data_IF_614487631722
#
_entry.id   IF_614487631722
#
_cell.length_a   1.000
_cell.length_b   1.000
_cell.length_c   1.000
_cell.angle_alpha   90.00
_cell.angle_beta   90.00
_cell.angle_gamma   90.00
#
_symmetry.space_group_name_H-M   'P 1'
#
loop_
_entity.id
_entity.type
_entity.pdbx_description
1 polymer ?
#
# COMPACT_ATOMS: atom_id res chain seq x y z
N UNK A 1 17.09 8.67 -25.08
CA UNK A 1 17.06 9.60 -23.71
C UNK A 1 16.16 10.78 -24.14
N UNK A 2 15.01 10.31 -23.17
CA UNK A 2 13.83 11.44 -22.90
C UNK A 2 14.98 12.20 -22.53
N UNK A 3 14.77 13.63 -22.94
CA UNK A 3 14.96 14.76 -22.41
C UNK A 3 13.76 15.76 -21.50
N UNK A 4 13.95 15.60 -20.52
CA UNK A 4 12.62 16.62 -19.45
C UNK A 4 11.73 17.27 -20.72
N UNK A 5 10.88 17.39 -20.55
CA UNK A 5 9.83 18.57 -20.84
C UNK A 5 10.05 19.67 -19.95
N UNK A 6 10.20 20.77 -20.55
CA UNK A 6 10.55 21.94 -19.66
C UNK A 6 8.86 22.10 -19.36
N UNK A 7 8.50 22.98 -18.18
CA UNK A 7 7.11 23.25 -18.14
C UNK A 7 7.03 25.32 -17.80
N UNK A 8 6.69 25.45 -18.53
CA UNK A 8 6.46 26.76 -17.99
C UNK A 8 5.57 27.22 -16.89
N UNK A 9 6.28 27.55 -15.97
CA UNK A 9 5.60 27.52 -13.98
C UNK A 9 4.49 28.87 -14.54
N UNK A 10 4.93 29.77 -15.04
CA UNK A 10 3.84 31.16 -15.43
C UNK A 10 2.80 31.03 -16.44
N UNK A 11 2.81 30.04 -17.25
CA UNK A 11 1.69 28.86 -18.13
C UNK A 11 -0.17 29.24 -17.90
N UNK A 12 -0.67 29.96 -18.44
CA UNK A 12 -2.24 29.98 -17.75
C UNK A 12 -2.99 29.72 -18.97
N UNK A 13 -4.30 29.42 -18.60
CA UNK A 13 -5.46 28.59 -19.39
C UNK A 13 -5.80 30.17 -20.49
N UNK A 14 -5.52 29.81 -21.72
CA UNK A 14 -6.23 30.50 -22.43
C UNK A 14 -8.20 30.86 -22.59
N UNK A 15 -8.79 29.05 -22.46
CA UNK A 15 -9.58 28.92 -21.96
C UNK A 15 -10.07 27.81 -21.51
N UNK A 16 -11.52 27.41 -20.57
CA UNK A 16 -11.44 26.81 -19.71
C UNK A 16 -13.09 25.95 -20.25
N UNK A 17 -13.27 25.00 -20.76
CA UNK A 17 -14.78 25.13 -20.96
C UNK A 17 -15.02 23.16 -20.60
N UNK A 18 -16.49 23.39 -20.18
CA UNK A 18 -17.03 22.02 -19.89
C UNK A 18 -17.76 21.41 -20.73
N UNK A 19 -17.47 20.03 -21.15
CA UNK A 19 -17.70 19.11 -22.10
C UNK A 19 -18.20 18.36 -21.45
N UNK A 20 -20.46 18.94 -21.65
CA UNK A 20 -21.31 18.10 -20.82
C UNK A 20 -21.93 16.64 -21.20
N UNK A 21 -21.10 16.21 -22.53
CA UNK A 21 -21.63 14.76 -23.47
C UNK A 21 -20.16 14.05 -22.57
N UNK A 22 -19.40 14.35 -22.21
CA UNK A 22 -18.23 13.87 -21.72
C UNK A 22 -17.90 13.87 -20.17
N UNK A 23 -18.56 14.59 -19.37
CA UNK A 23 -18.40 14.53 -18.07
C UNK A 23 -16.68 15.48 -18.24
N UNK A 24 -16.31 16.20 -18.83
CA UNK A 24 -14.55 16.12 -19.01
C UNK A 24 -14.63 17.98 -18.93
N UNK A 25 -13.78 18.79 -18.52
CA UNK A 25 -13.52 19.84 -18.74
C UNK A 25 -11.82 19.91 -19.93
N UNK A 26 -11.98 20.69 -20.49
CA UNK A 26 -11.40 20.73 -21.69
C UNK A 26 -10.41 22.01 -21.61
N UNK A 27 -8.91 22.40 -21.66
CA UNK A 27 -8.18 23.70 -21.22
C UNK A 27 -7.67 23.56 -22.19
N UNK A 28 -7.51 24.91 -22.82
CA UNK A 28 -6.54 25.08 -23.73
C UNK A 28 -5.86 26.07 -22.89
N UNK A 29 -4.27 26.10 -23.22
CA UNK A 29 -3.21 26.91 -22.52
C UNK A 29 -2.67 27.70 -23.55
N UNK A 30 -1.74 28.55 -23.69
CA UNK A 30 -1.15 29.51 -23.76
C UNK A 30 -0.25 29.32 -24.94
N UNK A 31 0.55 28.36 -24.44
CA UNK A 31 1.44 27.52 -25.39
C UNK A 31 1.14 26.63 -26.54
N UNK A 32 -0.71 26.59 -26.79
CA UNK A 32 -1.48 25.94 -27.78
C UNK A 32 -1.83 24.46 -27.43
N UNK A 33 -1.34 23.74 -26.09
CA UNK A 33 -1.71 22.66 -25.91
C UNK A 33 -3.09 22.93 -25.39
N UNK A 34 -3.78 21.40 -25.17
CA UNK A 34 -5.27 21.40 -25.29
C UNK A 34 -4.98 19.98 -23.95
N UNK A 35 -5.70 20.14 -22.96
CA UNK A 35 -5.97 19.25 -21.95
C UNK A 35 -7.55 18.92 -21.37
N UNK A 36 -7.60 17.53 -21.53
CA UNK A 36 -8.43 16.82 -21.17
C UNK A 36 -8.79 15.94 -19.35
N UNK A 37 -9.85 16.92 -18.62
CA UNK A 37 -9.88 16.15 -17.68
C UNK A 37 -10.90 15.66 -16.76
N UNK A 38 -11.39 14.17 -16.81
CA UNK A 38 -12.71 14.00 -16.09
C UNK A 38 -13.04 14.65 -14.71
N UNK A 39 -14.26 14.76 -14.56
CA UNK A 39 -14.97 15.47 -13.23
C UNK A 39 -14.56 14.53 -12.23
N UNK A 40 -14.47 13.15 -12.07
CA UNK A 40 -14.19 12.12 -11.31
C UNK A 40 -13.01 12.75 -10.80
N UNK A 41 -11.64 12.43 -11.77
CA UNK A 41 -10.62 12.92 -11.51
C UNK A 41 -10.15 14.19 -10.61
N UNK A 42 -10.75 15.55 -11.42
CA UNK A 42 -10.88 16.52 -10.57
C UNK A 42 -11.45 16.63 -9.47
N UNK A 43 -12.32 15.76 -9.07
CA UNK A 43 -13.01 15.79 -7.82
C UNK A 43 -12.05 15.11 -6.67
N UNK A 44 -11.71 13.87 -7.42
CA UNK A 44 -10.39 13.32 -6.37
C UNK A 44 -9.32 14.29 -6.33
N UNK A 45 -8.82 14.69 -7.01
CA UNK A 45 -7.77 15.83 -6.81
C UNK A 45 -8.12 16.75 -5.97
N UNK A 46 -9.37 17.30 -6.13
CA UNK A 46 -9.52 18.64 -5.60
C UNK A 46 -8.63 19.26 -4.19
N UNK A 47 -8.31 20.09 -4.58
CA UNK A 47 -7.70 20.94 -3.38
C UNK A 47 -8.57 21.33 -2.28
N UNK A 48 -8.21 20.69 -1.13
CA UNK A 48 -8.84 20.92 0.16
C UNK A 48 -7.77 21.72 1.34
N UNK A 49 -8.93 22.77 1.56
CA UNK A 49 -7.89 23.44 2.47
C UNK A 49 -7.60 22.53 4.08
N UNK A 50 -6.58 22.87 4.73
CA UNK A 50 -5.66 22.58 5.81
C UNK A 50 -7.12 22.40 7.19
N UNK A 51 -7.39 21.52 7.26
CA UNK A 51 -8.70 20.81 8.46
C UNK A 51 -9.89 20.59 8.12
N UNK A 52 -10.04 20.48 6.82
CA UNK A 52 -10.90 19.58 5.67
C UNK A 52 -10.51 18.36 6.07
N UNK A 53 -10.56 17.25 6.17
CA UNK A 53 -9.80 15.89 6.03
C UNK A 53 -9.77 15.76 5.10
N UNK A 54 -8.54 15.14 4.83
CA UNK A 54 -7.83 14.48 3.64
C UNK A 54 -8.67 13.76 3.04
N UNK A 55 -8.93 13.53 1.83
CA UNK A 55 -9.63 11.99 1.41
C UNK A 55 -8.88 11.31 1.86
N UNK A 56 -9.05 9.76 2.20
CA UNK A 56 -8.48 8.74 2.93
C UNK A 56 -7.89 8.41 1.66
N UNK A 57 -6.38 8.50 1.68
CA UNK A 57 -5.74 8.13 0.25
C UNK A 57 -5.50 6.16 0.65
N UNK A 58 -5.33 5.91 -1.24
CA UNK A 58 -5.54 4.48 -0.50
C UNK A 58 -5.10 3.66 0.50
N UNK A 59 -4.19 4.15 1.43
CA UNK A 59 -3.75 3.68 2.46
C UNK A 59 -3.83 4.61 3.78
N UNK A 60 -4.83 5.87 3.95
CA UNK A 60 -5.23 6.63 5.44
C UNK A 60 -6.10 6.56 5.91
N UNK A 61 -6.33 5.89 6.45
CA UNK A 61 -7.39 5.36 7.49
C UNK A 61 -6.91 4.29 8.67
N UNK A 62 -6.97 5.25 9.59
CA UNK A 62 -7.13 5.19 10.98
C UNK A 62 -5.88 3.80 11.47
N UNK A 63 -4.77 3.77 11.70
CA UNK A 63 -3.88 3.27 11.66
C UNK A 63 -4.72 2.65 13.85
N UNK A 64 -4.94 1.53 13.87
CA UNK A 64 -5.39 0.87 15.19
C UNK A 64 -4.06 0.80 16.15
N UNK A 65 -4.10 1.80 17.13
CA UNK A 65 -3.35 1.60 17.94
C UNK A 65 -3.88 0.12 19.05
N UNK A 66 -2.93 -0.89 19.25
CA UNK A 66 -3.11 -1.55 20.45
C UNK A 66 -2.15 -1.82 21.45
N UNK A 67 -2.44 -2.60 22.79
CA UNK A 67 -1.37 -2.99 23.88
C UNK A 67 -1.48 -3.83 23.95
N UNK A 68 -1.82 -4.37 25.40
CA UNK A 68 -1.83 -5.71 26.38
C UNK A 68 -2.83 -6.73 25.30
N UNK A 69 -4.00 -6.14 24.99
CA UNK A 69 -5.31 -6.84 24.41
C UNK A 69 -4.96 -7.51 23.33
N UNK A 70 -3.94 -6.92 22.67
CA UNK A 70 -3.58 -7.87 21.24
C UNK A 70 -2.72 -9.41 21.57
N UNK A 71 -2.42 -9.29 22.69
CA UNK A 71 -1.98 -10.67 23.32
C UNK A 71 -2.78 -11.78 23.71
N UNK A 72 -4.29 -11.17 24.28
CA UNK A 72 -5.32 -12.23 24.61
C UNK A 72 -5.75 -12.90 23.64
N UNK A 73 -5.88 -13.99 23.84
CA UNK A 73 -6.92 -15.26 22.62
C UNK A 73 -7.47 -15.18 21.44
N UNK A 74 -7.34 -14.79 20.58
CA UNK A 74 -8.14 -14.70 19.10
C UNK A 74 -8.04 -12.88 18.73
N UNK A 75 -7.28 -12.44 19.42
CA UNK A 75 -6.92 -10.92 19.52
C UNK A 75 -6.39 -10.52 17.85
N UNK A 76 -4.97 -11.20 17.96
CA UNK A 76 -3.68 -11.55 16.80
C UNK A 76 -4.83 -12.35 16.09
N UNK A 77 -4.61 -11.73 14.75
CA UNK A 77 -4.89 -12.01 13.53
C UNK A 77 -4.25 -12.86 12.79
N UNK A 78 -4.83 -14.31 12.74
CA UNK A 78 -4.20 -15.50 12.06
C UNK A 78 -4.25 -15.93 11.14
N UNK A 79 -3.61 -16.27 10.09
CA UNK A 79 -3.99 -16.36 8.56
C UNK A 79 -3.19 -17.93 8.35
N UNK A 80 -3.72 -18.87 7.55
CA UNK A 80 -3.30 -20.41 6.79
C UNK A 80 -2.09 -20.03 6.01
N UNK A 81 -1.15 -20.58 5.85
CA UNK A 81 0.28 -20.52 5.09
C UNK A 81 -0.32 -20.77 3.52
N UNK A 82 -1.06 -21.97 3.26
CA UNK A 82 -1.47 -22.50 2.37
C UNK A 82 -2.32 -21.48 1.68
N UNK A 83 -3.38 -20.62 1.98
CA UNK A 83 -4.42 -19.70 1.86
C UNK A 83 -3.45 -18.43 1.21
N UNK A 84 -2.29 -18.21 1.90
CA UNK A 84 -2.01 -16.87 1.45
C UNK A 84 -1.02 -17.01 -0.06
N UNK A 85 -0.65 -18.70 -0.19
CA UNK A 85 0.08 -18.58 -1.34
C UNK A 85 -0.94 -18.74 -2.04
N UNK A 86 -2.22 -19.87 -2.30
CA UNK A 86 -3.04 -20.10 -3.25
C UNK A 86 -4.21 -18.82 -3.85
N UNK A 87 -4.44 -17.88 -2.23
CA UNK A 87 -5.71 -17.43 -2.55
C UNK A 87 -5.58 -15.70 -2.62
N UNK A 88 -5.71 -14.76 -3.58
CA UNK A 88 -5.70 -13.75 -3.81
C UNK A 88 -6.15 -12.63 -2.68
N UNK A 89 -7.49 -13.14 -2.41
CA UNK A 89 -8.38 -12.61 -1.49
C UNK A 89 -7.87 -12.78 0.13
N UNK A 90 -7.26 -13.79 0.64
CA UNK A 90 -6.55 -13.97 1.54
C UNK A 90 -5.06 -12.97 1.71
N UNK A 91 -4.57 -13.38 0.63
CA UNK A 91 -3.51 -12.34 0.93
C UNK A 91 -3.84 -10.96 0.64
N UNK A 92 -4.69 -10.25 0.13
CA UNK A 92 -5.20 -8.92 0.52
C UNK A 92 -5.72 -8.65 1.82
N UNK A 93 -6.61 -9.51 2.40
CA UNK A 93 -7.12 -9.24 3.45
C UNK A 93 -5.66 -9.22 4.75
N UNK A 94 -4.65 -10.22 4.54
CA UNK A 94 -3.55 -10.13 5.25
C UNK A 94 -2.83 -8.51 5.09
N UNK A 95 -2.42 -8.42 4.03
CA UNK A 95 -1.72 -6.79 3.86
C UNK A 95 -2.55 -5.88 4.12
N UNK A 96 -3.83 -5.80 4.07
CA UNK A 96 -4.80 -4.85 4.79
C UNK A 96 -4.17 -4.98 6.03
N UNK A 97 -5.05 -6.04 6.64
CA UNK A 97 -4.74 -6.41 8.38
C UNK A 97 -3.32 -5.68 8.89
N UNK A 98 -2.28 -6.41 8.13
CA UNK A 98 -0.79 -5.48 8.24
C UNK A 98 -0.75 -3.98 8.40
N UNK A 99 -1.20 -3.26 7.43
CA UNK A 99 -1.14 -1.78 7.26
C UNK A 99 -2.18 -1.34 7.55
N UNK A 100 -3.29 -1.35 8.54
CA UNK A 100 -4.11 -0.92 8.81
C UNK A 100 -4.94 -1.10 10.32
N UNK A 101 -4.66 -2.38 10.73
CA UNK A 101 -5.22 -2.97 11.79
C UNK A 101 -4.05 -3.20 12.81
N UNK A 102 -3.11 -4.02 12.45
CA UNK A 102 -2.64 -4.81 14.23
C UNK A 102 -1.06 -4.34 13.40
N UNK A 103 -0.68 -4.08 12.66
CA UNK A 103 0.76 -3.62 11.99
C UNK A 103 1.72 -5.70 12.24
N UNK A 104 0.83 -6.81 12.48
CA UNK A 104 0.95 -7.91 12.81
C UNK A 104 0.71 -9.16 12.80
N UNK A 105 0.16 -9.91 12.16
CA UNK A 105 -0.54 -11.34 12.36
C UNK A 105 0.51 -12.36 12.43
N UNK A 106 -0.03 -13.60 12.41
CA UNK A 106 0.32 -14.38 13.19
C UNK A 106 -0.31 -15.90 11.47
N UNK A 107 0.79 -16.70 10.98
CA UNK A 107 0.95 -17.44 10.44
C UNK A 107 1.06 -19.02 10.68
N UNK A 108 -0.10 -19.50 10.37
CA UNK A 108 -0.33 -20.77 10.66
C UNK A 108 -0.31 -22.19 9.76
N UNK A 109 0.57 -23.35 10.34
CA UNK A 109 0.45 -24.29 9.82
C UNK A 109 1.51 -24.04 7.68
N UNK A 110 2.20 -23.20 8.61
CA UNK A 110 3.28 -23.35 7.48
C UNK A 110 4.14 -24.48 7.41
N UNK A 111 4.91 -25.25 6.56
CA UNK A 111 5.95 -26.55 6.59
C UNK A 111 6.66 -26.72 7.36
N UNK A 112 7.41 -27.13 8.35
CA UNK A 112 8.32 -27.60 8.84
C UNK A 112 9.77 -27.44 8.20
N UNK A 113 9.92 -27.73 6.51
CA UNK A 113 10.95 -27.63 6.01
C UNK A 113 11.46 -25.97 6.01
N UNK A 114 12.78 -26.11 5.64
CA UNK A 114 13.41 -24.59 5.30
C UNK A 114 12.91 -24.28 4.01
N UNK A 115 13.01 -23.03 4.10
CA UNK A 115 12.71 -21.96 3.13
C UNK A 115 11.24 -21.48 2.89
N UNK A 116 10.40 -21.81 3.67
CA UNK A 116 8.88 -20.88 3.67
C UNK A 116 8.86 -19.85 3.73
N UNK A 117 10.14 -18.86 4.30
CA UNK A 117 9.85 -17.53 4.18
C UNK A 117 10.43 -16.51 3.08
N UNK A 118 11.39 -17.68 2.07
CA UNK A 118 11.51 -16.92 0.53
C UNK A 118 10.33 -17.33 -0.55
N UNK A 119 9.34 -18.35 -0.08
CA UNK A 119 8.27 -18.33 -0.93
C UNK A 119 7.29 -17.87 -0.25
N UNK A 120 7.12 -17.04 0.40
CA UNK A 120 6.14 -15.99 1.27
C UNK A 120 6.30 -14.54 0.49
N UNK A 121 7.44 -14.38 0.76
CA UNK A 121 8.42 -13.12 0.05
C UNK A 121 8.28 -13.14 -1.22
N UNK A 122 8.33 -14.33 -2.42
CA UNK A 122 8.63 -14.11 -3.74
C UNK A 122 6.44 -13.80 -4.20
N UNK A 123 5.37 -14.32 -3.15
CA UNK A 123 3.94 -14.15 -3.36
C UNK A 123 3.31 -12.73 -2.95
N UNK A 124 4.33 -12.03 -2.51
CA UNK A 124 4.46 -10.61 -1.34
C UNK A 124 5.05 -9.65 -3.01
N UNK A 125 6.00 -10.03 -3.03
CA UNK A 125 7.46 -8.84 -3.80
C UNK A 125 8.30 -9.65 -3.84
N UNK A 126 9.54 -9.26 -3.18
CA UNK A 126 10.92 -10.05 -2.67
C UNK A 126 11.01 -9.02 -1.25
N UNK A 127 12.00 -10.38 -0.58
CA UNK A 127 12.93 -9.77 0.64
C UNK A 127 14.16 -8.78 0.31
N UNK A 128 13.87 -8.19 1.40
CA UNK A 128 14.85 -7.05 1.62
C UNK A 128 16.35 -7.93 1.56
N UNK A 129 17.41 -7.91 0.74
CA UNK A 129 18.72 -8.62 1.71
C UNK A 129 18.97 -7.51 2.54
N UNK A 130 19.59 -8.07 3.47
CA UNK A 130 20.83 -7.12 4.89
C UNK A 130 22.06 -7.65 4.84
N UNK A 131 23.08 -6.97 5.57
CA UNK A 131 24.41 -7.29 5.28
C UNK A 131 24.47 -9.17 6.07
N UNK A 132 23.58 -9.60 6.68
CA UNK A 132 23.92 -10.85 7.58
C UNK A 132 23.53 -11.79 6.43
N UNK A 133 22.33 -12.21 5.54
CA UNK A 133 21.59 -12.82 4.65
C UNK A 133 20.71 -12.67 4.25
N UNK A 134 19.76 -12.98 3.42
CA UNK A 134 18.12 -13.08 3.01
C UNK A 134 17.64 -13.78 3.72
N UNK A 135 18.23 -15.04 4.47
CA UNK A 135 16.98 -15.41 5.97
C UNK A 135 18.51 -16.02 6.88
N UNK A 136 18.01 -15.42 8.19
CA UNK A 136 18.65 -15.77 9.67
C UNK A 136 17.91 -16.76 9.99
N UNK A 137 19.38 -18.10 10.75
CA UNK A 137 18.76 -18.83 11.55
C UNK A 137 18.71 -18.54 12.70
N UNK A 138 17.75 -18.58 13.52
CA UNK A 138 18.33 -18.14 15.11
C UNK A 138 17.66 -19.54 15.99
N UNK A 139 18.35 -20.03 16.39
CA UNK A 139 18.54 -21.13 17.25
C UNK A 139 18.99 -20.81 18.92
N UNK A 140 17.91 -21.63 19.78
CA UNK A 140 18.07 -21.03 20.77
C UNK A 140 18.70 -22.14 21.65
N UNK A 141 19.71 -22.66 22.38
CA UNK A 141 19.70 -23.60 23.13
C UNK A 141 19.91 -23.79 24.25
N UNK A 142 18.64 -24.23 25.19
CA UNK A 142 18.56 -23.91 26.86
C UNK A 142 19.54 -24.48 27.68
N UNK A 143 20.10 -23.50 28.47
CA UNK A 143 20.61 -23.76 29.77
C UNK A 143 19.99 -24.38 30.06
N UNK A 144 20.87 -26.05 30.41
CA UNK A 144 20.64 -27.33 31.12
C UNK A 144 20.89 -27.12 32.36
N UNK A 145 20.21 -26.24 33.16
CA UNK A 145 20.63 -25.88 35.00
C UNK A 145 20.63 -27.10 35.46
N UNK A 146 21.67 -28.02 35.97
CA UNK A 146 22.31 -28.75 36.85
C UNK A 146 21.61 -29.23 38.29
#
# INVERSE_FOLDING_TARGET
MYSPKEVNLDITAESAVWNTEDDQLEVNWEDGHTSQYSFEWLKYLRYRPPGEGQPDGVLKKGIKLWGQELSEEGNLPTFQFQKLLNDDQELYKWLVTLEIETGIAKIENAPKEGNQLPVLGERVGYLMRICYRLVSLLMLTPLVSQ
#
